data_IF_442976079516
#
_entry.id   IF_442976079516
#
_cell.length_a   1.000
_cell.length_b   1.000
_cell.length_c   1.000
_cell.angle_alpha   90.00
_cell.angle_beta   90.00
_cell.angle_gamma   90.00
#
_symmetry.space_group_name_H-M   'P 1'
#
loop_
_entity.id
_entity.type
_entity.pdbx_description
1 polymer ?
#
# COMPACT_ATOMS: atom_id res chain seq x y z
N UNK A 1 26.93 15.94 27.16
CA UNK A 1 25.74 15.42 28.09
C UNK A 1 25.21 13.77 27.25
N UNK A 2 25.06 12.90 27.56
CA UNK A 2 24.24 11.66 27.35
C UNK A 2 23.17 11.73 27.08
N UNK A 3 22.54 11.95 26.19
CA UNK A 3 20.77 11.50 25.86
C UNK A 3 20.58 9.87 25.83
N UNK A 4 19.95 10.32 27.11
CA UNK A 4 19.16 8.51 27.65
C UNK A 4 18.07 8.50 27.09
N UNK A 5 18.06 7.36 25.90
CA UNK A 5 16.98 6.93 25.49
C UNK A 5 15.71 6.99 26.32
N UNK A 6 14.58 6.27 25.91
CA UNK A 6 12.85 6.75 26.61
C UNK A 6 12.85 5.39 27.33
N UNK A 7 13.43 3.81 26.67
CA UNK A 7 13.89 2.99 27.38
C UNK A 7 14.31 2.64 28.67
N UNK A 8 15.50 3.57 28.94
CA UNK A 8 16.03 4.01 30.15
C UNK A 8 15.33 4.90 31.49
N UNK A 9 14.36 5.40 30.47
CA UNK A 9 13.71 6.33 31.51
C UNK A 9 12.62 5.72 32.26
N UNK A 10 12.46 4.20 32.13
CA UNK A 10 11.42 3.21 32.54
C UNK A 10 9.93 3.11 31.67
N UNK A 11 10.23 4.08 30.40
CA UNK A 11 9.32 3.77 29.57
C UNK A 11 8.78 2.74 28.79
N UNK A 12 9.31 1.56 28.56
CA UNK A 12 9.15 0.15 28.27
C UNK A 12 8.57 -0.30 29.06
N UNK A 13 8.39 -0.46 30.52
CA UNK A 13 7.84 -1.24 31.94
C UNK A 13 6.49 -0.20 31.68
N UNK A 14 6.01 1.11 31.76
CA UNK A 14 4.84 1.90 31.46
C UNK A 14 4.08 1.27 30.21
N UNK A 15 5.05 1.06 28.97
CA UNK A 15 4.22 0.71 27.65
C UNK A 15 3.62 -0.66 28.44
N UNK A 16 4.23 -1.80 28.42
CA UNK A 16 3.62 -2.83 29.28
C UNK A 16 2.83 -3.09 30.10
N UNK A 17 3.21 -2.38 31.26
CA UNK A 17 1.58 -2.59 31.91
C UNK A 17 0.49 -1.48 31.39
N UNK A 18 0.40 -0.65 30.80
CA UNK A 18 -0.61 -0.62 29.86
C UNK A 18 -1.05 -1.65 29.11
N UNK A 19 -0.30 -2.08 28.19
CA UNK A 19 -0.72 -3.63 27.20
C UNK A 19 -1.89 -4.44 27.92
N UNK A 20 -0.89 -4.53 29.35
CA UNK A 20 -1.41 -5.86 30.15
C UNK A 20 -3.28 -5.28 30.64
N UNK A 21 -2.93 -3.97 31.40
CA UNK A 21 -4.22 -3.82 31.79
C UNK A 21 -5.39 -3.41 30.45
N UNK A 22 -5.45 -3.35 29.40
CA UNK A 22 -5.78 -3.20 28.15
C UNK A 22 -5.73 -4.51 27.58
N UNK A 23 -5.62 -5.91 27.70
CA UNK A 23 -5.47 -7.08 27.90
C UNK A 23 -4.91 -7.39 26.09
N UNK A 24 -4.11 -6.76 25.68
CA UNK A 24 -3.42 -6.44 24.44
C UNK A 24 -2.55 -7.37 24.19
N UNK A 25 -2.40 -8.46 23.68
CA UNK A 25 -1.29 -9.26 23.96
C UNK A 25 -0.25 -9.35 22.53
N UNK A 26 -0.72 -8.81 21.66
CA UNK A 26 -0.27 -8.86 20.74
C UNK A 26 -0.25 -7.43 19.87
N UNK A 27 1.57 -7.03 19.84
CA UNK A 27 0.88 -5.73 18.88
C UNK A 27 0.09 -6.09 17.74
N UNK A 28 -0.25 -4.17 17.73
CA UNK A 28 -0.78 -4.21 16.39
C UNK A 28 0.26 -3.88 15.18
N UNK A 29 -0.05 -4.15 14.26
CA UNK A 29 1.33 -3.60 12.94
C UNK A 29 2.19 -2.43 13.18
N UNK A 30 1.16 -0.96 14.31
CA UNK A 30 1.30 0.30 14.15
C UNK A 30 2.44 0.16 15.57
N UNK A 31 1.64 -0.32 16.22
CA UNK A 31 2.44 -0.61 17.69
C UNK A 31 4.17 -1.16 17.50
N UNK A 32 3.99 -2.60 16.53
CA UNK A 32 4.64 -3.03 15.67
C UNK A 32 5.78 -2.21 15.21
N UNK A 33 5.67 -1.06 14.76
CA UNK A 33 6.23 0.16 13.66
C UNK A 33 6.77 1.29 14.75
N UNK A 34 6.20 1.58 15.82
CA UNK A 34 6.03 3.01 16.59
C UNK A 34 6.97 2.49 17.39
N UNK A 35 6.69 1.48 18.68
CA UNK A 35 7.05 1.32 20.01
C UNK A 35 8.97 1.41 19.94
N UNK A 36 9.53 0.17 19.44
CA UNK A 36 11.00 0.70 19.22
C UNK A 36 11.21 2.13 19.06
N UNK A 37 10.66 2.90 18.10
CA UNK A 37 11.39 4.11 18.10
C UNK A 37 11.21 4.72 19.21
N UNK A 38 9.80 5.22 19.41
CA UNK A 38 9.78 5.68 20.94
C UNK A 38 10.50 5.62 21.84
N UNK A 39 11.23 4.40 21.99
CA UNK A 39 11.84 3.75 22.95
C UNK A 39 13.39 4.08 22.39
N UNK A 40 13.78 4.37 21.50
CA UNK A 40 14.83 4.63 20.94
C UNK A 40 15.31 6.55 20.92
N UNK A 41 14.09 7.06 21.25
CA UNK A 41 14.04 8.78 21.57
C UNK A 41 14.52 9.06 20.16
N UNK A 42 14.57 8.37 19.33
CA UNK A 42 14.25 8.75 17.80
C UNK A 42 13.17 9.44 17.17
N UNK A 43 13.20 11.23 17.12
CA UNK A 43 12.00 11.30 16.05
C UNK A 43 11.70 11.11 14.85
N UNK A 44 10.36 10.36 15.17
CA UNK A 44 9.30 10.29 13.77
C UNK A 44 9.72 8.59 13.63
N UNK A 45 8.74 7.89 13.43
CA UNK A 45 8.66 6.92 12.42
C UNK A 45 8.89 6.89 11.42
N UNK A 46 10.03 6.66 10.11
CA UNK A 46 9.49 6.57 8.65
C UNK A 46 8.70 6.84 8.22
N UNK A 47 8.40 7.61 7.66
CA UNK A 47 7.01 7.90 7.48
C UNK A 47 5.79 6.77 6.76
N UNK A 48 4.79 6.33 7.30
CA UNK A 48 4.25 5.51 6.73
C UNK A 48 3.57 5.74 5.67
N UNK A 49 4.08 5.65 4.54
CA UNK A 49 3.75 5.58 2.98
C UNK A 49 2.13 5.80 3.39
N UNK A 50 1.53 7.05 2.78
CA UNK A 50 0.26 7.13 2.75
C UNK A 50 0.00 6.25 1.50
N UNK A 51 -1.00 5.74 1.97
CA UNK A 51 -1.82 5.49 0.07
C UNK A 51 -3.37 6.30 0.07
N UNK A 52 -3.64 6.46 -1.07
CA UNK A 52 -4.61 7.06 -1.65
C UNK A 52 -5.49 6.15 -2.60
N UNK A 53 -7.03 6.15 -2.42
CA UNK A 53 -7.64 5.24 -3.37
C UNK A 53 -7.86 6.12 -4.15
N UNK A 54 -7.82 5.94 -5.75
CA UNK A 54 -8.07 6.56 -7.06
C UNK A 54 -8.70 5.79 -7.76
N UNK A 55 -9.63 6.37 -8.43
CA UNK A 55 -10.66 6.24 -9.67
C UNK A 55 -9.74 6.31 -11.06
N UNK A 56 -9.32 5.48 -11.59
CA UNK A 56 -8.93 5.76 -12.52
C UNK A 56 -9.67 5.36 -14.48
N UNK A 57 -10.09 5.93 -15.38
CA UNK A 57 -10.60 5.02 -16.36
C UNK A 57 -9.64 4.94 -17.79
N UNK A 58 -9.64 3.83 -18.01
CA UNK A 58 -8.72 3.31 -19.15
C UNK A 58 -9.46 3.42 -20.12
N UNK A 59 -8.97 4.20 -21.33
CA UNK A 59 -9.68 3.90 -22.53
C UNK A 59 -9.31 3.32 -23.85
N UNK A 60 -9.57 2.50 -24.11
CA UNK A 60 -8.71 1.37 -25.43
C UNK A 60 -9.51 0.75 -25.84
N UNK A 61 -9.41 0.49 -27.45
CA UNK A 61 -9.97 -0.42 -28.09
C UNK A 61 -9.74 -2.25 -27.29
N UNK A 62 -10.95 -2.86 -27.76
CA UNK A 62 -11.15 -4.00 -27.06
C UNK A 62 -10.24 -5.27 -27.64
N UNK A 63 -9.44 -4.48 -29.10
CA UNK A 63 -8.36 -5.77 -29.05
C UNK A 63 -6.69 -5.22 -29.02
N UNK A 64 -6.89 -4.04 -28.29
CA UNK A 64 -5.27 -2.96 -28.02
C UNK A 64 -4.66 -3.55 -26.67
N UNK A 65 -3.95 -4.16 -25.98
CA UNK A 65 -3.07 -4.44 -25.02
C UNK A 65 -3.21 -3.35 -23.59
N UNK A 66 -3.41 -3.43 -22.68
CA UNK A 66 -3.48 -2.33 -21.65
C UNK A 66 -1.94 -1.81 -21.67
N UNK A 67 -0.94 -2.51 -21.78
CA UNK A 67 0.36 -2.30 -21.37
C UNK A 67 0.90 -1.98 -20.59
N UNK A 68 0.97 -2.66 -19.99
CA UNK A 68 1.41 -2.50 -18.57
C UNK A 68 2.28 -3.63 -17.53
N UNK A 69 3.17 -4.43 -16.82
CA UNK A 69 2.83 -5.60 -16.34
C UNK A 69 2.70 -5.90 -15.14
N UNK A 70 1.75 -6.84 -14.45
CA UNK A 70 0.85 -6.84 -13.43
C UNK A 70 2.08 -8.39 -12.84
N UNK A 71 2.34 -8.29 -11.73
CA UNK A 71 2.59 -9.36 -10.63
C UNK A 71 1.07 -9.74 -10.19
N UNK A 72 0.90 -11.06 -9.77
CA UNK A 72 -0.23 -11.39 -8.47
C UNK A 72 0.23 -12.35 -7.87
N UNK A 73 0.59 -11.77 -6.24
CA UNK A 73 0.95 -12.23 -5.07
C UNK A 73 0.07 -12.31 -4.01
N UNK A 74 -0.36 -13.71 -3.24
CA UNK A 74 -1.81 -13.57 -2.03
C UNK A 74 -2.53 -13.19 -3.08
N UNK A 75 -3.29 -12.99 -4.19
CA UNK A 75 -4.29 -12.34 -4.47
C UNK A 75 -4.43 -11.10 -4.72
N UNK A 76 -2.94 -10.19 -4.18
CA UNK A 76 -3.07 -9.24 -5.36
C UNK A 76 -2.18 -8.77 -5.75
N UNK A 77 -3.30 -8.09 -7.42
CA UNK A 77 -2.33 -7.41 -8.45
C UNK A 77 -1.48 -6.39 -8.53
N UNK A 78 -0.78 -6.36 -8.23
CA UNK A 78 0.09 -4.79 -8.18
C UNK A 78 0.66 -4.69 -9.84
N UNK A 79 0.81 -3.59 -10.24
CA UNK A 79 1.25 -2.75 -11.51
C UNK A 79 3.16 -3.05 -11.10
N UNK A 80 3.89 -3.93 -12.18
CA UNK A 80 5.12 -3.81 -12.16
C UNK A 80 5.64 -2.68 -12.99
N UNK A 81 5.01 -2.29 -13.87
CA UNK A 81 5.79 -1.57 -14.89
C UNK A 81 4.91 -1.06 -15.68
N UNK A 82 4.86 -0.14 -16.25
CA UNK A 82 3.66 0.40 -17.49
C UNK A 82 4.33 0.82 -18.68
N UNK A 83 4.18 0.08 -19.89
CA UNK A 83 4.68 0.81 -21.30
C UNK A 83 4.23 2.12 -21.61
N UNK A 84 5.27 2.54 -22.10
CA UNK A 84 4.67 4.21 -22.60
C UNK A 84 4.18 3.72 -23.76
N UNK A 85 3.32 5.22 -24.11
CA UNK A 85 2.79 5.60 -25.26
C UNK A 85 1.26 4.56 -25.22
N UNK A 86 1.03 3.62 -24.16
CA UNK A 86 -0.08 2.52 -23.33
C UNK A 86 -0.94 3.10 -23.11
N UNK A 87 -2.32 2.71 -23.10
CA UNK A 87 -3.65 3.30 -22.82
C UNK A 87 -3.11 3.42 -20.87
N UNK A 88 -2.50 3.01 -20.55
CA UNK A 88 -2.30 3.31 -18.91
C UNK A 88 -1.52 4.03 -18.78
N UNK A 89 -0.51 4.32 -19.36
CA UNK A 89 0.95 4.94 -18.83
C UNK A 89 0.61 6.55 -18.90
N UNK A 90 -0.47 7.27 -19.04
CA UNK A 90 -0.80 8.61 -17.80
C UNK A 90 -1.46 8.61 -16.82
N UNK A 91 -2.33 6.70 -16.44
CA UNK A 91 -3.28 6.59 -15.78
C UNK A 91 -2.64 5.35 -14.56
N UNK A 92 -1.70 4.66 -14.67
CA UNK A 92 -1.03 4.41 -13.71
C UNK A 92 0.00 4.49 -13.88
N UNK A 93 0.96 3.50 -12.33
CA UNK A 93 2.20 3.49 -11.93
C UNK A 93 2.93 2.47 -11.85
N UNK A 94 3.97 1.88 -11.65
CA UNK A 94 4.68 0.96 -10.96
C UNK A 94 4.35 1.38 -9.31
N UNK A 95 4.22 0.06 -8.98
CA UNK A 95 3.69 0.13 -7.28
C UNK A 95 2.38 0.03 -7.27
N UNK A 96 1.34 0.69 -8.15
CA UNK A 96 0.11 0.42 -7.97
C UNK A 96 -0.32 -0.48 -7.53
N UNK A 97 -1.91 -0.82 -6.71
CA UNK A 97 -2.76 -1.86 -6.53
C UNK A 97 -4.00 -1.59 -7.06
N UNK A 98 -4.10 -2.74 -8.11
CA UNK A 98 -5.08 -2.67 -8.89
C UNK A 98 -6.42 -3.51 -7.40
N UNK A 99 -7.50 -2.66 -7.49
CA UNK A 99 -8.05 -3.11 -6.33
C UNK A 99 -9.60 -3.87 -6.82
N UNK A 100 -10.31 -3.59 -7.85
CA UNK A 100 -11.40 -3.32 -8.51
C UNK A 100 -11.19 -2.94 -9.91
N UNK A 101 -12.03 -3.63 -11.00
CA UNK A 101 -12.32 -3.39 -12.37
C UNK A 101 -13.83 -3.23 -12.51
N UNK A 102 -14.50 -2.17 -13.12
CA UNK A 102 -15.94 -1.61 -13.11
C UNK A 102 -16.65 -2.26 -12.00
N UNK A 103 -16.29 -2.05 -11.19
CA UNK A 103 -16.71 -2.50 -9.46
C UNK A 103 -16.46 -3.75 -9.24
N UNK A 104 -15.41 -4.87 -10.32
CA UNK A 104 -15.80 -5.95 -9.74
C UNK A 104 -14.41 -6.08 -8.66
N UNK A 105 -14.24 -6.20 -7.41
CA UNK A 105 -13.41 -6.75 -6.57
C UNK A 105 -12.10 -7.99 -7.58
N UNK A 106 -11.16 -7.68 -7.48
CA UNK A 106 -10.57 -8.77 -8.18
C UNK A 106 -8.97 -9.42 -7.64
N UNK A 107 -9.50 -8.90 -6.60
CA UNK A 107 -8.99 -10.21 -5.53
C UNK A 107 -9.21 -11.84 -5.86
N UNK A 108 -7.96 -11.83 -5.66
CA UNK A 108 -7.82 -13.71 -6.45
C UNK A 108 -7.89 -13.63 -8.08
N UNK A 109 -8.62 -12.35 -8.84
CA UNK A 109 -8.36 -12.75 -10.34
C UNK A 109 -6.90 -12.42 -10.89
N UNK A 110 -6.87 -12.23 -12.09
CA UNK A 110 -5.51 -11.95 -13.04
C UNK A 110 -5.48 -10.53 -13.19
N UNK A 111 -6.47 -9.89 -12.08
CA UNK A 111 -6.08 -8.36 -12.65
C UNK A 111 -6.56 -7.87 -14.29
N UNK A 112 -5.74 -7.06 -14.16
CA UNK A 112 -6.83 -6.47 -15.86
C UNK A 112 -6.18 -7.64 -16.92
N UNK A 113 -5.43 -8.64 -16.32
CA UNK A 113 -4.57 -10.25 -17.68
C UNK A 113 -6.57 -10.67 -18.20
N UNK A 114 -7.15 -10.39 -17.09
CA UNK A 114 -8.70 -11.29 -17.14
C UNK A 114 -9.54 -10.40 -17.83
N UNK A 115 -8.91 -9.12 -18.17
CA UNK A 115 -10.11 -7.70 -18.77
C UNK A 115 -9.63 -7.52 -19.82
N UNK A 116 -8.26 -8.24 -20.64
CA UNK A 116 -7.85 -8.07 -21.88
C UNK A 116 -8.86 -7.43 -22.62
N UNK A 117 -9.64 -8.26 -23.25
CA UNK A 117 -10.70 -8.35 -24.44
C UNK A 117 -11.76 -6.92 -24.15
N UNK A 118 -12.04 -6.19 -22.48
CA UNK A 118 -12.52 -4.90 -22.79
C UNK A 118 -12.05 -4.01 -22.60
N UNK A 119 -13.20 -2.91 -23.68
CA UNK A 119 -12.92 -1.83 -24.59
C UNK A 119 -12.33 -0.96 -23.13
N UNK A 120 -12.91 0.27 -22.89
CA UNK A 120 -12.95 0.92 -21.84
C UNK A 120 -13.44 0.58 -20.69
N UNK A 121 -12.79 0.96 -19.51
CA UNK A 121 -12.67 0.21 -18.05
C UNK A 121 -12.13 1.25 -17.04
N UNK A 122 -13.26 1.23 -15.86
CA UNK A 122 -13.15 2.02 -14.55
C UNK A 122 -12.33 1.22 -13.59
N UNK A 123 -10.83 1.51 -13.38
CA UNK A 123 -10.10 1.11 -12.13
C UNK A 123 -10.28 1.41 -10.85
N UNK A 124 -10.83 0.79 -9.89
CA UNK A 124 -9.60 1.39 -8.72
C UNK A 124 -8.47 0.99 -8.49
N UNK A 125 -7.86 2.25 -7.99
CA UNK A 125 -5.89 1.22 -7.25
C UNK A 125 -6.26 1.69 -6.21
N UNK A 126 -4.71 1.42 -5.44
CA UNK A 126 -4.34 1.98 -4.06
C UNK A 126 -2.90 2.55 -5.09
N UNK A 127 -2.57 3.84 -4.49
CA UNK A 127 -1.37 4.45 -4.64
C UNK A 127 -0.68 4.95 -3.46
N UNK A 128 0.62 4.54 -3.49
CA UNK A 128 1.93 5.40 -2.28
C UNK A 128 1.50 6.35 -2.87
N UNK A 129 1.77 7.59 -2.27
CA UNK A 129 1.94 8.64 -1.93
C UNK A 129 3.46 9.11 -1.51
N UNK A 130 4.31 9.64 -2.22
CA UNK A 130 5.61 9.72 -1.55
C UNK A 130 5.58 11.49 -1.31
N UNK A 131 4.85 11.79 0.22
CA UNK A 131 5.34 13.11 0.37
C UNK A 131 6.42 13.82 0.02
N UNK A 132 6.39 15.25 -0.59
CA UNK A 132 7.54 15.35 -1.08
C UNK A 132 7.86 16.78 -0.04
#
# INVERSE_FOLDING_TARGET
MTTKKFSQLGVCSWINQQLETMQIKTATPVQAACIPKILEGSEEPEPVPEHEILTVVINKTSSQHFGCHITISNGIAKVLSVIPGSPVDEALYAGDINLSIDGINIYNYGGLRDFKNRGNITLKVQRTIEKQ
#
